data_IF_910016308105
#
_entry.id   IF_910016308105
#
_cell.length_a   1.000
_cell.length_b   1.000
_cell.length_c   1.000
_cell.angle_alpha   90.00
_cell.angle_beta   90.00
_cell.angle_gamma   90.00
#
_symmetry.space_group_name_H-M   'P 1'
#
loop_
_entity.id
_entity.type
_entity.pdbx_description
1 polymer ?
#
# COMPACT_ATOMS: atom_id res chain seq x y z
N UNK A 1 4.71 28.69 -2.66
CA UNK A 1 4.50 28.19 -1.57
C UNK A 1 3.42 27.54 -1.17
N UNK A 2 1.96 28.20 -1.02
CA UNK A 2 0.76 27.80 -0.80
C UNK A 2 0.54 26.49 -1.72
N UNK A 3 0.76 26.29 -3.13
CA UNK A 3 0.77 25.21 -3.75
C UNK A 3 1.27 23.96 -3.10
N UNK A 4 2.50 24.57 -2.91
CA UNK A 4 2.91 22.68 -1.87
C UNK A 4 2.54 22.55 -1.11
N UNK A 5 2.32 23.28 0.21
CA UNK A 5 1.57 23.25 1.34
C UNK A 5 0.12 22.16 0.81
N UNK A 6 -0.56 22.84 0.09
CA UNK A 6 -1.85 22.33 -0.05
C UNK A 6 -1.63 20.96 -1.17
N UNK A 7 -0.47 20.75 -1.98
CA UNK A 7 0.07 19.74 -2.42
C UNK A 7 0.22 18.65 -1.27
N UNK A 8 1.19 18.75 -0.09
CA UNK A 8 1.48 18.11 0.58
C UNK A 8 0.18 17.38 1.64
N UNK A 9 -0.44 18.56 2.23
CA UNK A 9 -1.64 18.16 3.08
C UNK A 9 -2.94 17.41 2.14
N UNK A 10 -3.55 17.84 0.71
CA UNK A 10 -4.28 17.13 0.43
C UNK A 10 -3.77 15.66 -0.04
N UNK A 11 -2.62 15.70 -0.55
CA UNK A 11 -1.81 14.17 -1.00
C UNK A 11 -2.09 13.23 0.86
N UNK A 12 -1.31 13.90 1.63
CA UNK A 12 -1.74 13.42 2.89
C UNK A 12 -3.00 12.75 3.56
N UNK A 13 -3.92 13.80 3.11
CA UNK A 13 -5.15 12.87 3.65
C UNK A 13 -6.13 12.25 2.92
N UNK A 14 -5.60 12.52 0.98
CA UNK A 14 -6.35 11.24 0.15
C UNK A 14 -5.63 9.49 0.78
N UNK A 15 -4.12 9.72 0.93
CA UNK A 15 -3.35 8.47 1.36
C UNK A 15 -3.63 8.50 2.95
N UNK A 16 -3.99 9.02 3.47
CA UNK A 16 -4.80 8.57 4.57
C UNK A 16 -5.92 7.81 4.41
N UNK A 17 -6.82 8.46 3.48
CA UNK A 17 -8.06 7.88 3.39
C UNK A 17 -8.11 6.13 2.43
N UNK A 18 -7.32 6.29 1.42
CA UNK A 18 -6.97 4.91 0.58
C UNK A 18 -6.42 3.73 1.81
N UNK A 19 -5.39 4.55 2.47
CA UNK A 19 -5.17 3.23 3.41
C UNK A 19 -5.61 2.50 4.23
N UNK A 20 -6.91 2.93 4.59
CA UNK A 20 -8.22 2.45 5.49
C UNK A 20 -8.59 1.16 4.66
N UNK A 21 -8.19 1.16 3.34
CA UNK A 21 -9.25 0.03 3.00
C UNK A 21 -7.99 -0.94 1.70
N UNK A 22 -6.49 -0.56 2.19
CA UNK A 22 -5.48 -1.96 2.13
C UNK A 22 -5.25 -2.59 3.49
N UNK A 23 -5.06 -3.76 2.83
CA UNK A 23 -4.27 -5.09 3.72
C UNK A 23 -3.50 -4.61 5.06
N UNK A 24 -2.80 -3.80 4.85
CA UNK A 24 -1.55 -3.35 5.54
C UNK A 24 -1.76 -1.93 5.68
N UNK A 25 -2.76 -1.38 6.58
CA UNK A 25 -2.98 0.58 6.40
C UNK A 25 -2.25 1.23 7.59
N UNK A 26 -1.18 0.42 8.03
CA UNK A 26 -0.27 1.25 8.63
C UNK A 26 1.10 1.57 8.21
N UNK A 27 1.00 1.05 7.16
CA UNK A 27 2.52 1.08 6.15
C UNK A 27 2.23 2.90 5.20
N UNK A 28 1.26 2.86 4.88
CA UNK A 28 0.58 3.87 3.86
C UNK A 28 -0.20 5.26 4.94
N UNK A 29 -0.48 4.73 6.35
CA UNK A 29 -0.82 5.69 7.20
C UNK A 29 0.12 6.27 7.51
N UNK A 30 1.67 5.55 7.98
CA UNK A 30 2.84 6.12 8.34
C UNK A 30 3.35 7.38 7.12
N UNK A 31 3.31 7.23 5.95
CA UNK A 31 3.59 7.57 5.02
C UNK A 31 2.78 9.30 4.47
N UNK A 32 1.50 8.73 4.75
CA UNK A 32 0.33 9.83 4.59
C UNK A 32 0.86 11.23 6.13
N UNK A 33 1.08 10.36 6.98
CA UNK A 33 1.69 11.16 8.39
C UNK A 33 2.96 12.12 7.93
N UNK A 34 3.78 11.39 7.41
CA UNK A 34 4.43 12.00 7.18
C UNK A 34 4.77 13.28 6.12
N UNK A 35 3.45 12.93 5.21
CA UNK A 35 3.00 13.99 4.23
C UNK A 35 2.21 15.22 4.92
N UNK A 36 1.64 15.06 5.89
CA UNK A 36 0.74 15.86 6.54
C UNK A 36 2.15 16.85 7.85
N UNK A 37 3.10 16.09 8.17
CA UNK A 37 3.65 16.77 9.04
C UNK A 37 4.71 17.60 8.59
N UNK A 38 5.79 17.04 6.84
CA UNK A 38 5.74 17.80 5.96
C UNK A 38 5.18 19.30 5.88
N UNK A 39 3.82 18.90 5.09
CA UNK A 39 3.01 20.26 4.72
C UNK A 39 2.76 21.02 5.84
N UNK A 40 2.49 21.01 7.14
CA UNK A 40 2.22 21.28 8.62
C UNK A 40 3.47 22.37 8.47
N UNK A 41 4.43 21.76 9.26
CA UNK A 41 5.73 22.27 8.47
C UNK A 41 6.49 23.63 7.81
N UNK A 42 5.57 23.39 6.47
CA UNK A 42 5.61 24.33 5.03
C UNK A 42 4.90 25.49 5.85
N UNK A 43 3.54 25.01 5.80
CA UNK A 43 2.50 25.97 6.81
C UNK A 43 3.43 27.11 7.53
N UNK A 44 4.03 26.56 8.75
CA UNK A 44 4.64 27.19 9.97
C UNK A 44 5.79 28.23 9.07
N UNK A 45 6.08 27.34 8.43
CA UNK A 45 7.14 28.32 7.43
C UNK A 45 6.97 29.42 6.83
N UNK A 46 5.59 29.92 6.53
CA UNK A 46 5.34 30.86 6.10
C UNK A 46 5.13 32.05 6.60
N UNK A 47 4.60 32.03 8.00
CA UNK A 47 4.94 32.81 9.45
C UNK A 47 6.44 33.09 9.98
N UNK A 48 7.30 32.32 9.28
CA UNK A 48 8.44 32.90 10.19
C UNK A 48 9.19 34.21 9.54
N UNK A 49 10.12 34.66 10.40
CA UNK A 49 10.41 36.04 9.89
C UNK A 49 11.62 36.17 8.85
N UNK A 50 12.63 35.05 8.64
CA UNK A 50 13.33 34.70 7.13
C UNK A 50 12.43 34.10 6.55
N UNK A 51 12.06 34.58 4.78
CA UNK A 51 11.20 33.80 4.07
C UNK A 51 12.31 32.70 3.85
N UNK A 52 11.41 31.29 3.30
CA UNK A 52 12.01 30.15 3.24
C UNK A 52 12.58 30.38 1.49
N UNK A 53 13.29 30.18 0.97
CA UNK A 53 13.86 29.78 -0.29
C UNK A 53 12.88 28.93 -0.74
N UNK A 54 12.88 29.48 -1.95
CA UNK A 54 11.65 29.11 -2.96
C UNK A 54 11.65 27.63 -3.81
N UNK A 55 12.63 26.81 -3.86
CA UNK A 55 13.18 25.87 -4.35
C UNK A 55 12.94 24.54 -2.64
N UNK A 56 13.29 25.16 -1.70
CA UNK A 56 12.77 24.24 -0.48
C UNK A 56 11.92 23.54 -0.83
N UNK A 57 10.78 23.66 -1.06
CA UNK A 57 9.56 23.03 -0.63
C UNK A 57 9.80 21.96 -2.06
N UNK A 58 9.94 22.23 -2.94
CA UNK A 58 10.86 21.37 -4.51
C UNK A 58 11.37 20.12 -4.24
N UNK A 59 12.77 20.68 -3.42
CA UNK A 59 13.65 19.53 -2.77
C UNK A 59 13.12 18.70 -2.11
N UNK A 60 12.40 18.94 -1.00
CA UNK A 60 11.51 18.12 -0.07
C UNK A 60 10.71 17.18 -1.02
N UNK A 61 9.68 17.79 -1.16
CA UNK A 61 9.25 17.11 -2.51
C UNK A 61 9.98 15.86 -3.40
N UNK A 62 10.75 16.43 -4.35
CA UNK A 62 11.86 15.54 -4.72
C UNK A 62 12.35 14.25 -3.38
N UNK A 63 12.75 14.48 -2.78
CA UNK A 63 13.39 13.70 -2.04
C UNK A 63 12.42 12.64 -1.15
N UNK A 64 11.34 13.51 -0.26
CA UNK A 64 10.27 12.49 0.04
C UNK A 64 9.73 11.87 -0.35
N UNK A 65 9.55 12.04 -2.29
CA UNK A 65 8.99 11.55 -2.99
C UNK A 65 9.42 10.52 -3.68
N UNK A 66 10.73 11.00 -4.22
CA UNK A 66 12.41 9.40 -4.45
C UNK A 66 11.81 8.63 -3.19
N UNK A 67 12.27 8.89 -1.89
CA UNK A 67 12.77 8.08 -1.21
C UNK A 67 11.03 7.20 -0.60
N UNK A 68 9.91 7.55 -1.18
CA UNK A 68 8.85 6.60 -0.92
C UNK A 68 8.53 5.93 -2.20
N UNK A 69 9.11 6.41 -3.47
CA UNK A 69 8.94 5.34 -4.20
C UNK A 69 10.14 4.16 -4.10
N UNK A 70 11.02 4.15 -3.98
CA UNK A 70 11.68 3.24 -3.41
C UNK A 70 11.26 1.97 -2.25
N UNK A 71 10.65 2.47 -1.37
CA UNK A 71 9.83 1.97 -0.03
C UNK A 71 8.75 1.32 -0.56
N UNK A 72 8.12 1.97 -1.84
CA UNK A 72 6.79 1.32 -1.95
C UNK A 72 7.17 0.50 -2.80
N UNK A 73 8.20 0.72 -4.23
CA UNK A 73 8.28 -0.79 -4.89
C UNK A 73 8.72 -1.57 -4.25
N UNK A 74 9.73 -1.60 -3.13
CA UNK A 74 10.17 -2.45 -2.25
C UNK A 74 8.94 -3.78 -1.72
N UNK A 75 7.99 -2.78 -1.11
CA UNK A 75 7.23 -3.22 -0.36
C UNK A 75 6.11 -4.01 -1.03
N UNK A 76 5.72 -3.45 -2.66
CA UNK A 76 4.77 -3.92 -3.40
C UNK A 76 5.66 -4.92 -4.27
N UNK A 77 6.71 -4.90 -4.85
CA UNK A 77 7.21 -5.86 -5.63
C UNK A 77 7.98 -6.91 -4.84
N UNK A 78 8.82 -6.87 -3.94
CA UNK A 78 9.26 -7.67 -3.08
C UNK A 78 8.80 -8.03 -1.78
N UNK A 79 8.38 -7.36 -1.11
CA UNK A 79 7.58 -8.33 0.10
C UNK A 79 5.91 -8.39 0.17
N UNK A 80 5.60 -8.39 -0.85
CA UNK A 80 3.95 -8.31 -1.86
C UNK A 80 3.11 -7.83 -0.48
N UNK A 81 3.55 -6.79 0.47
CA UNK A 81 2.56 -5.80 0.63
C UNK A 81 2.15 -4.46 -0.23
N UNK A 82 0.78 -4.57 -0.77
CA UNK A 82 0.23 -3.58 -1.47
C UNK A 82 0.06 -2.59 -1.03
N UNK A 83 0.96 -1.73 -2.03
CA UNK A 83 1.04 -0.28 -0.64
C UNK A 83 0.33 0.76 -1.41
N UNK A 84 -0.50 2.19 -1.46
CA UNK A 84 -0.39 2.50 -2.60
C UNK A 84 0.58 4.02 -2.17
N UNK A 85 1.56 4.08 -1.73
CA UNK A 85 3.19 4.43 -1.20
C UNK A 85 4.00 5.00 -2.13
N UNK A 86 4.20 3.73 -3.16
CA UNK A 86 4.75 3.95 -4.72
C UNK A 86 4.44 5.09 -5.39
N UNK A 87 2.83 4.90 -5.72
CA UNK A 87 1.98 6.01 -6.59
C UNK A 87 2.10 7.26 -6.59
N UNK A 88 1.57 7.58 -4.79
CA UNK A 88 1.62 8.87 -4.30
C UNK A 88 2.60 9.23 -4.34
N UNK A 89 3.82 8.49 -3.68
CA UNK A 89 5.26 9.50 -3.43
C UNK A 89 5.57 9.48 -5.06
N UNK A 90 5.26 9.10 -5.91
CA UNK A 90 6.07 9.51 -7.25
C UNK A 90 5.46 10.05 -8.22
N UNK A 91 4.05 10.72 -7.41
CA UNK A 91 3.49 12.32 -7.83
C UNK A 91 3.98 13.27 -6.83
N UNK A 92 4.81 12.89 -5.83
CA UNK A 92 6.16 13.79 -5.34
C UNK A 92 6.89 14.28 -6.09
N UNK A 93 7.42 13.10 -6.26
CA UNK A 93 8.66 12.96 -7.11
C UNK A 93 8.58 14.36 -8.63
N UNK A 94 8.05 13.57 -9.02
CA UNK A 94 7.79 13.80 -10.55
C UNK A 94 7.38 15.73 -10.10
N UNK A 95 6.46 15.63 -9.52
CA UNK A 95 6.29 17.15 -9.19
C UNK A 95 7.08 18.47 -8.60
N UNK A 96 8.30 17.78 -7.68
CA UNK A 96 8.90 18.13 -7.00
C UNK A 96 10.50 18.35 -7.90
N UNK A 97 10.65 17.01 -8.70
CA UNK A 97 11.88 16.68 -9.55
C UNK A 97 11.57 18.06 -11.11
N UNK A 98 10.70 17.74 -11.89
CA UNK A 98 10.39 18.81 -12.64
C UNK A 98 9.97 20.41 -12.15
N UNK A 99 9.62 20.43 -11.24
CA UNK A 99 9.76 21.98 -10.32
C UNK A 99 11.27 22.47 -10.77
N UNK A 100 12.19 21.76 -9.63
CA UNK A 100 13.50 22.40 -10.17
C UNK A 100 14.34 22.28 -11.43
N UNK A 101 13.58 21.66 -12.13
CA UNK A 101 14.24 22.00 -13.47
C UNK A 101 13.27 22.80 -14.56
N UNK A 102 12.17 22.85 -13.97
CA UNK A 102 11.39 24.31 -14.86
C UNK A 102 12.13 25.42 -14.58
N UNK A 103 12.47 25.73 -12.89
CA UNK A 103 12.98 26.70 -12.30
C UNK A 103 14.73 27.04 -12.87
N UNK A 104 15.38 26.15 -13.33
CA UNK A 104 16.52 26.20 -14.15
C UNK A 104 16.33 26.24 -16.13
N UNK A 105 15.42 25.87 -16.24
CA UNK A 105 15.34 25.80 -17.86
C UNK A 105 15.50 27.48 -18.23
N UNK A 106 15.37 28.44 -17.96
CA UNK A 106 15.91 29.60 -18.43
C UNK A 106 17.49 29.81 -18.98
N UNK A 107 18.35 29.08 -17.87
CA UNK A 107 19.56 29.16 -17.82
C UNK A 107 20.59 27.92 -18.31
N UNK A 108 19.63 26.70 -18.47
CA UNK A 108 20.33 25.70 -19.42
C UNK A 108 20.68 26.06 -21.09
N UNK A 109 21.90 24.92 -21.13
CA UNK A 109 22.35 24.79 -22.48
C UNK A 109 21.42 24.17 -23.36
N UNK A 110 21.17 23.97 -24.67
CA UNK A 110 20.33 23.10 -25.72
C UNK A 110 20.46 21.83 -25.20
N UNK A 111 21.59 21.31 -24.63
CA UNK A 111 22.02 20.15 -23.91
C UNK A 111 21.43 19.51 -23.39
N UNK A 112 21.55 20.44 -22.16
CA UNK A 112 20.94 20.42 -20.77
C UNK A 112 19.37 20.37 -20.69
N UNK A 113 18.96 21.16 -21.38
CA UNK A 113 17.32 20.99 -22.34
C UNK A 113 16.67 20.19 -22.33
N UNK A 114 17.68 19.51 -23.49
CA UNK A 114 17.14 18.30 -23.66
C UNK A 114 17.09 16.86 -23.14
N UNK A 115 18.21 17.17 -22.17
CA UNK A 115 18.51 16.02 -21.22
C UNK A 115 17.36 16.00 -19.92
N UNK A 116 16.91 17.39 -19.51
CA UNK A 116 15.91 17.48 -18.42
C UNK A 116 14.57 17.38 -19.06
N UNK A 117 14.56 17.47 -20.47
CA UNK A 117 13.14 17.03 -21.34
C UNK A 117 13.29 15.50 -21.18
N UNK A 118 14.17 14.73 -21.56
CA UNK A 118 14.07 13.49 -21.26
C UNK A 118 13.83 12.76 -20.32
N UNK A 119 14.79 13.17 -18.78
CA UNK A 119 14.05 12.73 -17.90
C UNK A 119 12.96 12.60 -17.00
N UNK A 120 12.43 14.02 -17.18
CA UNK A 120 10.78 14.91 -17.03
C UNK A 120 10.06 13.35 -17.90
N UNK A 121 10.22 13.01 -19.04
CA UNK A 121 9.11 12.21 -19.53
C UNK A 121 9.59 11.43 -18.98
N UNK A 122 10.54 10.83 -18.72
CA UNK A 122 10.97 9.66 -17.84
C UNK A 122 9.97 8.77 -16.76
N UNK A 123 10.44 10.17 -15.68
CA UNK A 123 9.77 10.10 -14.81
C UNK A 123 8.46 10.10 -14.31
N UNK A 124 7.60 10.89 -15.43
CA UNK A 124 5.55 10.79 -15.99
C UNK A 124 5.50 9.58 -16.96
N UNK A 125 6.21 8.52 -17.06
CA UNK A 125 5.94 7.24 -18.05
C UNK A 125 6.23 6.69 -16.42
N UNK A 126 7.13 6.66 -15.83
CA UNK A 126 7.27 5.82 -14.30
C UNK A 126 6.48 5.59 -13.89
N UNK A 127 6.02 7.38 -13.28
CA UNK A 127 4.50 6.94 -13.15
C UNK A 127 3.33 6.82 -13.12
N UNK A 128 2.85 7.01 -14.07
CA UNK A 128 1.97 6.11 -14.93
C UNK A 128 1.58 4.78 -14.53
N UNK A 129 3.10 3.92 -15.03
CA UNK A 129 3.36 2.72 -14.88
C UNK A 129 3.21 2.46 -13.51
N UNK A 130 3.49 3.18 -12.25
CA UNK A 130 3.01 3.06 -10.58
C UNK A 130 1.55 3.41 -10.26
N UNK A 131 1.09 4.31 -11.15
CA UNK A 131 -0.74 4.72 -11.12
C UNK A 131 -1.30 3.17 -11.39
N UNK A 132 -1.19 2.66 -12.67
CA UNK A 132 -1.65 1.73 -12.69
C UNK A 132 -1.39 0.50 -11.96
N UNK A 133 -0.36 0.16 -11.52
CA UNK A 133 0.29 -1.01 -10.88
C UNK A 133 -0.51 -0.91 -9.29
N UNK A 134 -0.53 0.29 -8.80
CA UNK A 134 -0.61 0.43 -7.33
C UNK A 134 -2.26 0.49 -7.18
N UNK A 135 -2.83 1.41 -7.91
CA UNK A 135 -4.34 2.07 -8.20
C UNK A 135 -5.60 1.28 -8.63
N UNK A 136 -4.78 0.83 -10.24
CA UNK A 136 -5.61 0.40 -10.72
C UNK A 136 -6.26 -0.96 -10.73
N UNK A 137 -4.67 -1.72 -11.07
CA UNK A 137 -5.11 -3.50 -10.91
C UNK A 137 -5.16 -3.98 -9.61
N UNK A 138 -5.31 -2.74 -8.47
CA UNK A 138 -5.26 -3.25 -7.06
C UNK A 138 -4.76 -4.46 -6.50
N UNK A 139 -4.91 -4.52 -5.20
CA UNK A 139 -4.33 -5.01 -4.20
C UNK A 139 -4.34 -6.89 -4.87
N UNK A 140 -2.94 -7.37 -4.67
CA UNK A 140 -3.26 -8.80 -5.06
C UNK A 140 -3.91 -9.79 -3.38
N UNK A 141 -4.33 -10.94 -3.80
CA UNK A 141 -4.79 -11.82 -3.21
C UNK A 141 -4.03 -12.30 -2.11
N UNK A 142 -2.80 -12.75 -2.69
CA UNK A 142 -1.53 -13.00 -1.62
C UNK A 142 -1.31 -11.82 -0.21
N UNK A 143 -1.48 -10.74 -0.89
CA UNK A 143 -1.56 -9.65 0.44
C UNK A 143 -2.79 -9.40 1.19
N UNK A 144 -3.74 -9.83 0.93
CA UNK A 144 -5.01 -10.08 1.57
C UNK A 144 -5.06 -11.14 2.59
N UNK A 145 -4.42 -12.47 1.83
CA UNK A 145 -3.96 -13.94 2.67
C UNK A 145 -3.44 -13.75 3.98
N UNK A 146 -1.99 -12.60 3.41
CA UNK A 146 -1.15 -12.67 4.51
C UNK A 146 -1.37 -11.71 5.45
N UNK A 147 -2.42 -10.70 5.27
CA UNK A 147 -2.45 -9.84 6.26
C UNK A 147 -3.93 -10.78 7.16
N UNK A 148 -4.70 -11.36 6.27
CA UNK A 148 -5.50 -12.74 7.50
C UNK A 148 -4.91 -12.97 8.39
N UNK A 149 -3.37 -13.70 7.76
CA UNK A 149 -3.01 -14.90 9.10
C UNK A 149 -2.85 -13.76 10.03
N UNK A 150 -1.88 -12.50 9.82
CA UNK A 150 -1.42 -11.56 10.78
C UNK A 150 -2.72 -11.55 11.67
N UNK A 151 -3.96 -11.19 11.33
CA UNK A 151 -5.25 -10.63 12.04
C UNK A 151 -5.63 -12.32 12.90
N UNK A 152 -5.37 -13.33 12.69
CA UNK A 152 -5.73 -14.73 13.09
C UNK A 152 -4.66 -14.85 14.80
N UNK A 153 -3.31 -14.39 14.19
CA UNK A 153 -2.06 -14.24 15.35
C UNK A 153 -2.32 -13.37 15.98
N UNK A 154 -3.19 -12.35 16.01
CA UNK A 154 -3.51 -10.92 16.84
C UNK A 154 -4.95 -11.33 17.79
N UNK A 155 -5.89 -12.47 17.22
CA UNK A 155 -6.79 -12.70 17.90
C UNK A 155 -7.81 -12.58 17.65
N UNK A 156 -7.90 -11.33 16.13
CA UNK A 156 -8.87 -10.89 15.55
C UNK A 156 -9.69 -11.02 15.01
N UNK A 157 -10.27 -11.91 15.24
CA UNK A 157 -11.10 -12.79 13.92
C UNK A 157 -12.58 -12.36 13.23
N UNK A 158 -13.18 -11.09 13.95
CA UNK A 158 -14.32 -10.65 13.44
C UNK A 158 -13.72 -8.94 13.12
N UNK A 159 -15.17 -8.43 12.59
CA UNK A 159 -15.07 -6.81 11.99
C UNK A 159 -14.65 -6.79 10.87
N UNK A 160 -14.70 -5.19 9.98
CA UNK A 160 -13.97 -4.79 8.61
C UNK A 160 -12.75 -5.20 8.63
N UNK A 161 -12.01 -5.54 9.85
CA UNK A 161 -10.23 -5.63 9.79
C UNK A 161 -10.01 -7.08 10.33
N UNK A 162 -11.23 -7.86 10.80
CA UNK A 162 -11.18 -9.59 11.19
C UNK A 162 -10.43 -10.21 10.12
N UNK A 163 -9.93 -10.99 10.58
CA UNK A 163 -9.19 -12.61 9.65
C UNK A 163 -9.91 -12.76 9.10
N UNK A 164 -11.18 -13.06 9.34
CA UNK A 164 -12.57 -13.34 8.21
C UNK A 164 -12.41 -12.65 6.63
N UNK A 165 -12.39 -11.10 7.06
CA UNK A 165 -13.41 -10.19 6.16
C UNK A 165 -11.63 -9.92 5.32
N UNK A 166 -10.29 -10.46 5.94
CA UNK A 166 -9.05 -10.56 4.79
C UNK A 166 -9.05 -11.99 4.19
N UNK A 167 -9.57 -12.60 4.11
CA UNK A 167 -9.42 -14.14 3.61
C UNK A 167 -10.58 -13.92 2.78
N UNK A 168 -11.93 -13.27 2.93
CA UNK A 168 -13.18 -13.29 2.11
C UNK A 168 -12.58 -11.90 0.54
N UNK A 169 -11.04 -11.62 0.78
CA UNK A 169 -10.69 -10.53 0.10
C UNK A 169 -9.74 -11.12 -0.67
N UNK A 170 -8.76 -12.21 -0.12
CA UNK A 170 -8.32 -12.44 -0.87
C UNK A 170 -8.10 -13.02 -2.13
N UNK A 171 -9.23 -13.17 -2.80
CA UNK A 171 -9.37 -14.13 -4.11
C UNK A 171 -8.18 -13.75 -5.47
N UNK A 172 -8.00 -14.58 -6.00
CA UNK A 172 -7.04 -14.49 -7.26
C UNK A 172 -7.50 -15.60 -8.48
N UNK A 173 -7.71 -14.76 -9.22
CA UNK A 173 -8.47 -15.23 -10.51
C UNK A 173 -6.68 -16.30 -11.12
N UNK A 174 -5.64 -15.82 -11.15
CA UNK A 174 -4.16 -16.09 -11.50
C UNK A 174 -3.42 -17.32 -11.12
N UNK A 175 -4.17 -17.33 -9.64
CA UNK A 175 -3.73 -18.17 -8.87
C UNK A 175 -4.96 -18.72 -7.74
N UNK A 176 -5.28 -20.17 -8.07
CA UNK A 176 -6.22 -20.65 -7.85
C UNK A 176 -5.67 -21.59 -6.28
N UNK A 177 -4.29 -21.68 -6.02
CA UNK A 177 -4.19 -22.20 -4.82
C UNK A 177 -4.38 -21.04 -3.66
N UNK A 178 -4.35 -19.70 -3.89
CA UNK A 178 -4.95 -18.33 -2.86
C UNK A 178 -6.07 -18.56 -2.32
N UNK A 179 -6.59 -19.37 -3.32
CA UNK A 179 -8.73 -19.29 -2.83
C UNK A 179 -8.24 -20.41 -2.33
N UNK A 180 -7.66 -21.73 -2.82
CA UNK A 180 -8.16 -23.12 -1.41
C UNK A 180 -7.35 -22.60 -0.28
N UNK A 181 -5.93 -21.95 -0.39
CA UNK A 181 -5.95 -21.40 1.46
C UNK A 181 -6.37 -20.82 2.01
N UNK A 182 -7.21 -19.68 1.22
CA UNK A 182 -8.24 -18.52 1.75
C UNK A 182 -9.27 -19.45 2.42
N UNK A 183 -10.16 -20.43 1.28
CA UNK A 183 -11.19 -21.27 1.97
C UNK A 183 -10.62 -22.16 3.05
N UNK A 184 -9.41 -22.84 2.95
CA UNK A 184 -9.07 -23.90 4.33
C UNK A 184 -8.99 -22.77 5.51
N UNK A 185 -8.42 -21.54 5.20
CA UNK A 185 -8.34 -20.40 6.66
C UNK A 185 -10.01 -20.28 7.23
N UNK A 186 -10.66 -19.95 5.98
CA UNK A 186 -11.78 -19.58 6.91
C UNK A 186 -13.10 -20.94 7.36
N UNK A 187 -12.68 -22.10 6.96
CA UNK A 187 -12.66 -23.38 7.43
C UNK A 187 -12.48 -23.72 8.71
N UNK A 188 -11.22 -23.13 8.93
CA UNK A 188 -10.91 -23.60 10.07
C UNK A 188 -11.15 -22.31 11.38
N UNK A 189 -11.40 -20.83 11.07
CA UNK A 189 -11.48 -20.01 11.43
C UNK A 189 -13.51 -20.77 12.42
N UNK A 190 -14.07 -20.53 11.02
CA UNK A 190 -15.42 -20.89 11.60
C UNK A 190 -15.76 -22.02 12.08
N UNK A 191 -15.17 -23.13 12.12
CA UNK A 191 -14.80 -24.26 13.10
C UNK A 191 -14.40 -24.04 14.21
N UNK A 192 -13.54 -23.25 14.87
CA UNK A 192 -12.98 -22.65 15.54
C UNK A 192 -13.87 -21.75 16.76
N UNK A 193 -14.97 -20.85 15.94
CA UNK A 193 -15.97 -20.48 16.47
C UNK A 193 -17.06 -21.37 16.84
N UNK A 194 -17.50 -22.29 16.00
CA UNK A 194 -18.69 -23.43 16.09
C UNK A 194 -19.74 -22.73 14.99
N UNK A 195 -18.95 -22.18 13.89
CA UNK A 195 -19.76 -21.78 12.94
C UNK A 195 -20.24 -22.80 12.02
N UNK A 196 -21.08 -23.95 12.16
CA UNK A 196 -21.48 -24.96 11.19
C UNK A 196 -21.73 -24.19 9.65
N UNK A 197 -22.35 -23.38 9.49
CA UNK A 197 -22.87 -23.41 8.46
C UNK A 197 -22.19 -22.33 7.81
N UNK A 198 -21.09 -22.05 7.65
CA UNK A 198 -20.08 -21.00 7.23
C UNK A 198 -19.00 -21.69 7.15
N UNK A 199 -19.12 -23.15 8.18
CA UNK A 199 -17.69 -23.94 7.51
C UNK A 199 -18.58 -24.94 6.85
N UNK A 200 -19.81 -25.28 6.31
CA UNK A 200 -19.96 -26.01 5.32
C UNK A 200 -19.98 -25.34 3.90
N UNK A 201 -20.17 -24.03 3.73
CA UNK A 201 -20.11 -23.24 2.73
C UNK A 201 -18.72 -23.47 2.04
N UNK A 202 -17.89 -23.09 2.87
CA UNK A 202 -16.23 -23.17 2.41
C UNK A 202 -15.48 -23.93 2.29
N UNK A 203 -16.45 -25.25 2.79
CA UNK A 203 -16.04 -26.86 2.64
C UNK A 203 -16.33 -27.56 0.94
N UNK A 204 -17.65 -26.77 0.74
CA UNK A 204 -18.21 -27.19 -1.18
C UNK A 204 -17.38 -26.18 -1.90
N UNK A 205 -16.90 -24.78 -1.23
CA UNK A 205 -15.97 -23.86 -2.05
C UNK A 205 -14.69 -24.60 -2.70
N UNK A 206 -14.24 -24.87 -1.31
CA UNK A 206 -12.53 -25.78 -1.23
C UNK A 206 -12.30 -26.60 -2.18
N UNK A 207 -13.65 -28.01 -2.34
CA UNK A 207 -13.80 -28.81 -3.35
C UNK A 207 -13.50 -28.64 -4.18
N UNK A 208 -14.01 -27.45 -4.77
CA UNK A 208 -14.26 -26.69 -6.13
C UNK A 208 -12.67 -26.67 -6.85
N UNK A 209 -11.82 -26.27 -5.74
CA UNK A 209 -10.48 -25.71 -5.96
C UNK A 209 -9.30 -26.59 -5.68
N UNK A 210 -9.95 -28.33 -5.76
CA UNK A 210 -9.06 -28.95 -5.40
C UNK A 210 -9.38 -29.61 -4.01
N UNK A 211 -9.61 -29.04 -3.26
CA UNK A 211 -10.07 -29.49 -1.61
C UNK A 211 -8.87 -29.68 -0.88
N UNK A 212 -8.92 -30.35 0.41
CA UNK A 212 -7.60 -30.36 1.10
C UNK A 212 -6.76 -30.25 0.68
N UNK A 213 -6.38 -31.56 -0.36
CA UNK A 213 -5.13 -31.85 -0.86
C UNK A 213 -3.88 -30.44 -1.51
N UNK A 214 -5.13 -29.67 -1.99
CA UNK A 214 -4.67 -28.92 -3.14
C UNK A 214 -4.12 -27.48 -1.50
N UNK A 215 -3.73 -27.58 -0.51
CA UNK A 215 -3.29 -26.86 0.37
C UNK A 215 -2.14 -27.78 1.49
N UNK A 216 -1.39 -27.10 1.32
CA UNK A 216 -0.10 -27.12 1.89
C UNK A 216 -0.30 -27.32 3.79
N UNK A 217 0.15 -28.77 4.23
CA UNK A 217 -0.26 -29.33 5.79
C UNK A 217 0.17 -27.88 6.36
N UNK A 218 1.57 -27.41 6.05
CA UNK A 218 2.12 -26.14 6.97
C UNK A 218 1.60 -25.17 6.97
N UNK A 219 0.46 -25.07 6.13
CA UNK A 219 -0.14 -23.55 6.42
C UNK A 219 -1.53 -24.03 6.94
N UNK A 220 -2.05 -25.31 7.46
CA UNK A 220 -3.30 -25.26 8.19
C UNK A 220 -2.58 -25.45 9.30
N UNK A 221 -1.66 -26.41 10.00
CA UNK A 221 -1.27 -26.12 11.43
C UNK A 221 -0.63 -24.33 11.25
N UNK A 222 -0.34 -23.94 10.60
CA UNK A 222 0.08 -22.28 11.14
C UNK A 222 -1.37 -21.72 11.78
N UNK A 223 -2.39 -21.82 10.93
CA UNK A 223 -3.20 -21.44 11.35
C UNK A 223 -4.13 -21.79 12.76
N UNK A 224 -4.09 -23.55 12.83
CA UNK A 224 -4.63 -23.84 13.59
C UNK A 224 -3.88 -23.71 15.10
N UNK A 225 -2.25 -23.50 15.40
CA UNK A 225 -1.43 -22.78 15.99
C UNK A 225 -1.67 -21.55 16.74
N UNK A 226 -2.30 -20.96 15.60
CA UNK A 226 -2.36 -18.74 15.94
C UNK A 226 -3.84 -19.41 16.47
N UNK A 227 -4.52 -20.02 15.74
CA UNK A 227 -6.18 -20.45 16.74
C UNK A 227 -6.10 -20.92 18.13
N UNK A 228 -5.23 -21.75 18.66
CA UNK A 228 -5.19 -22.48 19.44
C UNK A 228 -4.73 -21.57 20.62
N UNK A 229 -3.85 -20.41 20.26
CA UNK A 229 -3.33 -19.55 20.98
C UNK A 229 -4.30 -18.70 21.64
N UNK A 230 -5.96 -18.29 20.78
CA UNK A 230 -6.44 -17.51 21.20
C UNK A 230 -7.40 -18.19 22.43
N UNK A 231 -7.64 -19.63 22.31
CA UNK A 231 -8.42 -20.44 23.52
C UNK A 231 -7.40 -20.42 24.92
N UNK A 232 -6.29 -19.46 24.86
CA UNK A 232 -5.34 -19.81 26.02
C UNK A 232 -5.28 -18.31 26.50
N UNK A 233 -5.52 -17.55 25.81
CA UNK A 233 -5.51 -16.21 26.58
C UNK A 233 -6.69 -15.78 27.06
#
# INVERSE_FOLDING_TARGET
MMFWIVLFLGLGLVVLYYSRHQPFPEISGRFALLLLVAGGMLWLSTTAPRETGESVPAVVATVVGGAAVVIGVIQMSMLKNDVIVAPFGGVLLCMGAISLMVERWAGMEQTEQIGSFAIASLLVMLEIYLAFRGLVIGVQGISWSKSGLRQVRRGLIHGPNGAISHFERSWDMENPWIDAMSHAALILIHRHAGDSEAEAEHVVELEKVGGWESVDQSWIETIEEALGQIRAA
#
